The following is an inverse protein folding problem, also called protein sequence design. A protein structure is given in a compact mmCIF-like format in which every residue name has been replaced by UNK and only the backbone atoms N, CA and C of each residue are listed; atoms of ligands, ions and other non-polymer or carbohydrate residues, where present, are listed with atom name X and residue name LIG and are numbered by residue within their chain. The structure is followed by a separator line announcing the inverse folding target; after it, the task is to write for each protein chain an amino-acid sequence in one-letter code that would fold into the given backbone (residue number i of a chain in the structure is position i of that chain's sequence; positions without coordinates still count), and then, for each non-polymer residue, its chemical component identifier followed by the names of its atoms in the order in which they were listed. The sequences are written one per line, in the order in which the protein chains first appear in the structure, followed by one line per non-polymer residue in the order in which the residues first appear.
data_IF_596881503639
#
_entry.id   IF_596881503639
#
_cell.length_a   1.000
_cell.length_b   1.000
_cell.length_c   1.000
_cell.angle_alpha   90.00
_cell.angle_beta   90.00
_cell.angle_gamma   90.00
#
_symmetry.space_group_name_H-M   'P 1'
#
loop_
_entity.id
_entity.type
_entity.pdbx_description
1 polymer ?
#
# COMPACT_ATOMS: atom_id res chain seq x y z
N UNK A 1 11.05 -14.36 -19.70
CA UNK A 1 11.70 -13.95 -18.47
C UNK A 1 11.10 -13.43 -17.49
N UNK A 2 11.12 -13.67 -16.04
CA UNK A 2 10.37 -12.71 -15.21
C UNK A 2 11.86 -11.83 -14.65
N UNK A 3 11.53 -10.68 -14.76
CA UNK A 3 12.28 -9.73 -14.57
C UNK A 3 12.50 -9.47 -13.36
N UNK A 4 13.48 -9.34 -11.85
CA UNK A 4 13.62 -9.45 -11.11
C UNK A 4 13.45 -7.86 -9.99
N UNK A 5 12.45 -8.04 -9.35
CA UNK A 5 12.47 -6.51 -8.86
C UNK A 5 13.23 -6.80 -7.72
N UNK A 6 13.27 -4.89 -8.31
CA UNK A 6 14.81 -4.26 -7.14
C UNK A 6 13.73 -3.16 -5.92
N UNK A 7 13.76 -3.60 -4.88
CA UNK A 7 13.15 -2.38 -3.46
C UNK A 7 14.22 -1.21 -3.16
N UNK A 8 13.12 -0.62 -3.01
CA UNK A 8 14.05 0.90 -2.62
C UNK A 8 13.02 1.27 -1.17
N UNK A 9 13.57 1.52 0.21
CA UNK A 9 12.98 2.12 1.36
C UNK A 9 13.75 3.01 1.15
N UNK A 10 12.68 4.40 1.16
CA UNK A 10 12.95 5.55 1.19
C UNK A 10 13.66 6.46 0.28
N UNK A 11 13.25 6.15 -1.06
CA UNK A 11 14.37 6.39 -1.78
C UNK A 11 14.04 7.84 -2.12
N UNK A 12 15.22 8.72 -2.47
CA UNK A 12 15.09 10.36 -2.63
C UNK A 12 13.52 10.63 -3.46
N UNK A 13 12.91 11.73 -2.79
CA UNK A 13 11.63 11.80 -3.37
C UNK A 13 11.77 12.92 -4.46
N UNK A 14 12.09 12.60 -5.43
CA UNK A 14 12.30 13.91 -6.96
C UNK A 14 11.38 14.36 -7.54
N UNK A 15 11.54 14.88 -7.98
CA UNK A 15 10.15 15.46 -8.85
C UNK A 15 9.50 14.38 -9.71
N UNK A 16 10.42 13.92 -10.35
CA UNK A 16 10.42 12.64 -11.51
C UNK A 16 9.78 11.52 -10.94
N UNK A 17 10.18 10.94 -9.80
CA UNK A 17 9.69 10.15 -8.76
C UNK A 17 7.97 10.51 -8.17
N UNK A 18 7.79 11.70 -7.38
CA UNK A 18 6.49 11.70 -7.47
C UNK A 18 5.82 11.47 -8.55
N UNK A 19 6.46 12.20 -9.69
CA UNK A 19 5.83 11.74 -11.42
C UNK A 19 5.07 10.83 -11.15
N UNK A 20 6.10 10.03 -11.07
CA UNK A 20 6.14 8.54 -11.31
C UNK A 20 4.73 7.77 -10.39
N UNK A 21 5.15 7.94 -9.54
CA UNK A 21 3.99 7.41 -8.11
C UNK A 21 2.45 7.81 -8.28
N UNK A 22 2.44 9.42 -8.75
CA UNK A 22 0.85 9.85 -9.15
C UNK A 22 0.43 8.91 -10.57
N UNK A 23 1.12 9.46 -11.71
CA UNK A 23 0.98 8.30 -12.65
C UNK A 23 0.49 6.92 -12.24
N UNK A 24 1.20 5.69 -11.81
CA UNK A 24 1.02 4.44 -11.19
C UNK A 24 -0.14 4.64 -10.25
N UNK A 25 -0.87 5.78 -9.59
CA UNK A 25 -1.89 5.53 -9.26
C UNK A 25 -3.09 6.07 -9.75
N UNK A 26 -2.73 7.02 -10.09
CA UNK A 26 -3.98 7.02 -11.57
C UNK A 26 -4.10 6.26 -12.44
N UNK A 27 -3.39 5.12 -12.80
CA UNK A 27 -3.42 4.31 -14.08
C UNK A 27 -3.82 2.98 -13.24
N UNK A 28 -3.68 3.21 -11.62
CA UNK A 28 -4.00 1.86 -10.63
C UNK A 28 -5.32 1.84 -10.45
N UNK A 29 -5.99 3.09 -10.35
CA UNK A 29 -7.26 3.01 -9.78
C UNK A 29 -8.08 3.31 -11.03
N UNK A 30 -7.39 3.14 -12.54
CA UNK A 30 -8.54 3.53 -13.34
C UNK A 30 -8.40 2.01 -13.80
N UNK A 31 -7.38 1.03 -13.63
CA UNK A 31 -7.63 -0.39 -14.04
C UNK A 31 -8.63 -1.02 -12.81
N UNK A 32 -9.08 -0.31 -12.10
CA UNK A 32 -10.22 -0.81 -10.99
C UNK A 32 -10.10 -1.10 -9.55
N UNK A 33 -8.43 -0.70 -9.07
CA UNK A 33 -8.09 -0.40 -8.04
C UNK A 33 -8.60 0.32 -6.41
N UNK A 34 -8.46 -0.70 -5.67
CA UNK A 34 -9.17 0.24 -4.69
C UNK A 34 -7.94 1.16 -3.66
N UNK A 35 -7.41 1.99 -4.22
CA UNK A 35 -6.59 2.69 -3.87
C UNK A 35 -7.09 4.09 -3.44
N UNK A 36 -8.07 4.54 -3.22
CA UNK A 36 -8.50 5.93 -2.67
C UNK A 36 -9.54 6.36 -3.32
N UNK A 37 -9.26 6.04 -4.37
CA UNK A 37 -10.40 6.70 -5.97
C UNK A 37 -11.10 5.91 -6.63
N UNK A 38 -12.12 6.26 -7.01
CA UNK A 38 -13.19 5.29 -8.24
C UNK A 38 -12.56 6.12 -9.59
N UNK A 39 -12.79 5.23 -10.81
CA UNK A 39 -12.36 6.04 -12.24
C UNK A 39 -13.92 6.74 -12.42
N UNK A 40 -13.68 7.83 -13.31
CA UNK A 40 -12.04 8.11 -13.94
C UNK A 40 -11.84 8.66 -12.86
N UNK A 41 -10.17 8.83 -13.01
CA UNK A 41 -9.12 9.24 -11.65
C UNK A 41 -8.29 9.73 -13.00
N UNK A 42 -8.00 11.21 -12.61
CA UNK A 42 -6.95 12.24 -13.53
C UNK A 42 -5.62 12.34 -12.13
N UNK A 43 -4.28 12.42 -13.06
CA UNK A 43 -3.43 12.80 -12.08
C UNK A 43 -3.46 14.43 -11.12
N UNK A 44 -4.19 15.10 -11.66
CA UNK A 44 -4.83 16.68 -10.88
C UNK A 44 -5.40 16.21 -9.92
N UNK A 45 -6.41 14.75 -9.71
CA UNK A 45 -7.22 14.68 -8.79
C UNK A 45 -6.59 13.69 -7.42
N UNK A 46 -5.94 13.04 -8.37
CA UNK A 46 -4.73 12.12 -7.34
C UNK A 46 -3.63 13.37 -6.86
N UNK A 47 -3.32 14.67 -7.13
CA UNK A 47 -2.07 14.95 -6.71
C UNK A 47 -2.20 15.55 -5.70
N UNK A 48 -3.25 16.42 -4.97
CA UNK A 48 -3.46 16.81 -3.50
C UNK A 48 -3.59 15.90 -2.52
N UNK A 49 -3.76 14.52 -3.10
CA UNK A 49 -3.74 13.35 -1.61
C UNK A 49 -2.34 12.85 -1.88
N UNK A 50 -1.54 12.36 -2.83
CA UNK A 50 -0.04 12.43 -2.69
C UNK A 50 0.32 13.30 -2.23
N UNK A 51 0.44 14.58 -2.68
CA UNK A 51 0.99 15.69 -1.60
C UNK A 51 1.07 15.21 -0.02
N UNK A 52 -0.16 14.84 0.21
CA UNK A 52 0.20 14.72 1.83
C UNK A 52 0.32 13.77 1.90
N UNK A 53 0.54 12.51 1.28
CA UNK A 53 1.03 11.50 1.33
C UNK A 53 2.77 11.50 1.83
N UNK A 54 3.08 12.30 0.60
CA UNK A 54 4.53 12.03 0.21
C UNK A 54 5.01 13.48 1.62
N UNK A 55 4.22 14.00 2.12
CA UNK A 55 4.31 15.23 3.17
C UNK A 55 4.62 14.62 4.54
N UNK A 56 4.30 13.05 4.76
CA UNK A 56 4.15 12.69 5.58
C UNK A 56 5.51 11.32 6.33
N UNK A 57 6.27 11.23 4.58
CA UNK A 57 7.39 10.97 4.54
C UNK A 57 8.78 11.54 5.44
N UNK A 58 8.83 10.90 6.44
CA UNK A 58 10.35 11.59 7.32
C UNK A 58 11.18 10.90 7.06
N UNK A 59 12.75 11.69 7.58
CA UNK A 59 13.88 10.73 7.72
C UNK A 59 13.96 9.73 8.68
N UNK A 60 14.75 8.81 8.17
CA UNK A 60 15.76 7.68 8.62
C UNK A 60 15.84 8.33 10.22
N UNK A 61 15.34 7.15 10.93
CA UNK A 61 15.43 7.41 12.89
C UNK A 61 14.34 8.31 13.31
N UNK A 62 13.41 8.89 12.57
CA UNK A 62 11.79 9.39 13.30
C UNK A 62 11.35 8.22 13.16
N UNK A 63 10.81 7.44 14.23
CA UNK A 63 9.79 6.66 14.84
C UNK A 63 8.13 6.54 14.38
N UNK A 64 7.92 8.32 14.01
CA UNK A 64 6.37 8.59 13.56
C UNK A 64 6.63 9.27 12.59
N UNK A 65 7.48 8.92 11.62
CA UNK A 65 7.16 9.33 10.28
C UNK A 65 6.81 8.35 9.58
N UNK A 66 5.95 8.68 8.35
CA UNK A 66 5.77 7.25 7.33
C UNK A 66 6.55 7.08 6.21
N UNK A 67 6.90 5.38 6.00
CA UNK A 67 8.03 5.39 5.34
C UNK A 67 7.08 4.89 3.41
N UNK A 68 8.01 5.22 3.03
CA UNK A 68 7.80 4.93 0.77
C UNK A 68 8.80 3.28 1.01
N UNK A 69 8.06 2.35 0.26
CA UNK A 69 8.81 1.26 -0.25
C UNK A 69 7.94 1.52 -1.77
N UNK A 70 9.30 1.40 -2.58
CA UNK A 70 8.67 0.95 -4.40
C UNK A 70 9.36 -0.31 -4.86
N UNK A 71 9.04 -0.49 -5.91
CA UNK A 71 9.78 -1.86 -6.43
C UNK A 71 9.90 -0.84 -7.94
N UNK A 72 10.67 -1.72 -8.79
CA UNK A 72 11.20 -1.36 -9.71
C UNK A 72 11.70 -2.83 -10.73
N UNK A 73 10.72 -3.04 -11.92
CA UNK A 73 11.20 -4.40 -12.84
C UNK A 73 11.42 -3.25 -13.74
N UNK A 74 13.69 -3.58 -13.83
CA UNK A 74 14.22 -2.66 -14.79
C UNK A 74 14.03 -1.17 -14.40
N UNK A 75 13.93 -0.36 -15.65
CA UNK A 75 13.58 1.13 -15.39
C UNK A 75 12.14 1.77 -14.72
N UNK A 76 11.12 0.77 -14.95
CA UNK A 76 9.71 0.74 -14.51
C UNK A 76 8.99 0.63 -13.14
N UNK A 77 8.49 1.81 -12.71
CA UNK A 77 7.95 1.73 -11.54
C UNK A 77 6.92 0.83 -11.38
N UNK A 78 7.42 -0.67 -10.60
CA UNK A 78 6.49 -1.83 -10.85
C UNK A 78 5.35 -1.53 -9.59
N UNK A 79 5.50 -1.09 -8.49
CA UNK A 79 4.59 -1.05 -7.08
C UNK A 79 5.30 0.20 -6.25
N UNK A 80 4.20 0.18 -5.17
CA UNK A 80 4.42 1.44 -4.08
C UNK A 80 3.66 0.73 -3.11
N UNK A 81 4.13 0.92 -2.06
CA UNK A 81 3.60 1.55 -0.77
C UNK A 81 3.85 1.80 0.32
N UNK A 82 3.05 2.67 1.02
CA UNK A 82 3.59 3.39 2.45
C UNK A 82 2.95 2.40 3.58
N UNK A 83 4.35 2.96 4.26
CA UNK A 83 3.84 2.40 5.78
C UNK A 83 3.87 3.93 6.75
N UNK A 84 2.53 3.78 7.19
CA UNK A 84 1.75 4.82 7.43
C UNK A 84 1.98 5.06 9.27
N UNK A 85 2.77 5.59 10.05
CA UNK A 85 2.82 6.00 11.86
C UNK A 85 1.50 6.47 12.27
N UNK A 86 0.67 5.77 13.12
CA UNK A 86 -0.37 6.36 14.03
C UNK A 86 -0.32 7.32 14.54
N UNK A 87 1.10 7.81 15.07
CA UNK A 87 1.72 8.84 15.65
C UNK A 87 0.81 8.47 17.01
N UNK A 88 0.67 7.67 17.84
CA UNK A 88 0.38 7.58 18.62
C UNK A 88 0.78 6.59 19.37
N UNK A 89 1.62 7.08 20.95
CA UNK A 89 2.84 6.15 21.70
C UNK A 89 1.84 4.64 21.82
N UNK A 90 0.55 4.57 21.78
CA UNK A 90 0.47 3.54 22.37
C UNK A 90 -0.11 2.34 21.22
N UNK A 91 0.69 2.83 20.10
CA UNK A 91 0.00 2.18 18.30
C UNK A 91 1.59 2.27 17.87
N UNK A 92 2.93 2.44 18.52
CA UNK A 92 3.89 2.68 17.90
C UNK A 92 4.50 1.43 17.27
N UNK A 93 4.09 0.30 18.01
CA UNK A 93 4.11 -1.65 17.72
C UNK A 93 3.95 -1.59 16.18
N UNK A 94 3.34 -0.92 15.66
CA UNK A 94 2.65 -1.56 13.93
C UNK A 94 2.64 -0.45 12.90
N UNK A 95 2.47 -0.40 11.73
CA UNK A 95 2.15 0.03 10.79
C UNK A 95 0.88 0.09 10.27
N UNK A 96 0.12 0.90 9.46
CA UNK A 96 -0.78 0.69 8.50
C UNK A 96 0.00 0.75 7.19
N UNK A 97 -0.11 -0.18 6.57
CA UNK A 97 0.06 -0.10 5.11
C UNK A 97 -0.76 0.45 4.06
N UNK A 98 -0.36 1.13 3.76
CA UNK A 98 -1.46 2.32 2.39
C UNK A 98 -0.87 2.24 0.79
N UNK A 99 -2.19 2.46 0.01
CA UNK A 99 -1.30 2.46 -1.35
C UNK A 99 -0.80 1.25 -1.65
N UNK A 100 -1.54 0.15 -1.40
CA UNK A 100 -0.35 -0.94 -2.31
C UNK A 100 -0.75 -1.03 -2.99
N UNK A 101 0.02 -0.56 -3.95
CA UNK A 101 -0.32 -0.27 -5.88
C UNK A 101 0.65 -1.62 -6.65
N UNK A 102 0.78 -1.97 -7.79
CA UNK A 102 1.29 -2.88 -8.63
C UNK A 102 1.08 -2.29 -10.16
N UNK A 103 1.36 -1.93 -10.89
CA UNK A 103 1.48 -1.21 -12.19
C UNK A 103 0.23 -2.10 -13.01
N UNK A 104 -0.70 -1.58 -13.23
CA UNK A 104 -1.44 -2.77 -14.04
C UNK A 104 -0.92 -3.40 -15.13
N UNK A 105 0.47 -2.78 -15.87
CA UNK A 105 0.86 -3.59 -17.06
C UNK A 105 1.29 -4.93 -16.50
N UNK A 106 1.69 -4.68 -15.38
CA UNK A 106 2.79 -5.75 -14.77
C UNK A 106 1.97 -6.86 -14.03
N UNK A 107 0.41 -6.53 -13.54
CA UNK A 107 -0.28 -7.30 -12.92
C UNK A 107 0.06 -8.65 -12.82
N UNK A 108 -0.75 -9.90 -12.15
CA UNK A 108 -0.69 -11.26 -12.46
C UNK A 108 0.52 -12.09 -12.68
N UNK A 109 1.51 -11.17 -12.42
CA UNK A 109 3.47 -11.72 -12.36
C UNK A 109 3.95 -12.29 -10.87
N UNK A 110 3.00 -11.92 -9.70
CA UNK A 110 3.36 -12.27 -8.63
C UNK A 110 3.96 -11.17 -7.81
N UNK A 111 4.02 -9.98 -8.18
CA UNK A 111 4.82 -8.54 -7.86
C UNK A 111 3.96 -8.22 -6.62
N UNK A 112 2.76 -8.86 -6.78
CA UNK A 112 2.10 -7.86 -5.35
C UNK A 112 2.26 -8.35 -4.47
N UNK A 113 2.03 -9.81 -4.58
CA UNK A 113 2.69 -10.90 -3.17
C UNK A 113 4.49 -10.77 -3.25
N UNK A 114 5.44 -10.39 -3.97
CA UNK A 114 6.70 -10.07 -3.36
C UNK A 114 6.73 -8.50 -2.60
N UNK A 115 5.89 -7.60 -3.18
CA UNK A 115 5.86 -6.59 -2.52
C UNK A 115 5.78 -6.29 -1.36
N UNK A 116 4.60 -7.29 -0.76
CA UNK A 116 3.53 -7.43 0.18
C UNK A 116 5.03 -8.33 1.33
N UNK A 117 5.51 -9.74 0.49
CA UNK A 117 6.89 -9.92 1.22
C UNK A 117 8.13 -9.06 2.14
N UNK A 118 8.39 -8.02 1.07
CA UNK A 118 9.24 -7.31 1.36
C UNK A 118 8.80 -6.19 2.30
N UNK A 119 7.45 -5.60 2.61
CA UNK A 119 6.99 -5.13 3.06
C UNK A 119 6.64 -5.70 5.16
N UNK A 120 6.63 -7.11 4.86
CA UNK A 120 6.88 -8.15 6.29
C UNK A 120 8.14 -7.73 6.62
N UNK A 121 8.97 -8.08 5.42
CA UNK A 121 10.74 -8.45 6.02
C UNK A 121 11.25 -7.10 6.76
N UNK A 122 10.67 -5.94 6.05
CA UNK A 122 10.82 -4.55 6.52
C UNK A 122 10.52 -4.26 7.77
N UNK A 123 9.34 -4.62 7.92
CA UNK A 123 8.55 -4.68 9.24
C UNK A 123 9.25 -5.66 10.66
N UNK A 124 9.41 -6.59 10.20
CA UNK A 124 10.38 -7.36 10.89
C UNK A 124 12.14 -7.03 11.34
N UNK A 125 12.35 -6.44 10.45
CA UNK A 125 13.38 -5.99 10.69
C UNK A 125 13.55 -4.49 11.33
N UNK A 126 12.36 -3.49 11.47
CA UNK A 126 12.26 -2.74 12.65
C UNK A 126 11.52 -3.20 13.57
N UNK A 127 11.45 -4.58 13.91
CA UNK A 127 11.05 -5.27 15.30
C UNK A 127 9.25 -4.98 16.03
N UNK A 128 8.65 -4.45 14.38
CA UNK A 128 7.44 -4.66 14.45
C UNK A 128 6.44 -5.51 14.62
N UNK A 129 5.47 -5.75 15.56
CA UNK A 129 4.58 -6.78 16.36
C UNK A 129 3.66 -6.88 14.88
N UNK A 130 3.12 -6.15 14.10
CA UNK A 130 2.56 -6.71 12.76
C UNK A 130 2.25 -5.45 11.86
N UNK A 131 1.91 -5.95 11.19
CA UNK A 131 1.30 -4.72 10.09
C UNK A 131 -0.54 -4.98 9.82
N UNK A 132 -1.37 -3.27 9.26
CA UNK A 132 -2.11 -3.52 9.35
C UNK A 132 -2.42 -3.02 7.87
N UNK A 133 -3.37 -3.09 7.30
CA UNK A 133 -4.13 -2.76 6.18
C UNK A 133 -5.87 -2.78 6.16
N UNK A 134 -6.77 -1.64 5.53
CA UNK A 134 -7.62 -2.00 4.79
C UNK A 134 -8.20 -2.26 3.13
N UNK A 135 -8.75 -3.06 2.92
CA UNK A 135 -9.49 -3.14 1.63
C UNK A 135 -11.02 -2.91 1.51
N UNK A 136 -11.19 -2.53 0.18
CA UNK A 136 -12.60 -2.32 -0.10
C UNK A 136 -13.18 -3.60 -0.62
N UNK A 137 -14.15 -3.96 -0.18
CA UNK A 137 -14.81 -4.96 -0.02
C UNK A 137 -15.13 -5.41 -1.98
N UNK A 138 -15.68 -6.50 -2.63
CA UNK A 138 -16.17 -7.79 -3.34
C UNK A 138 -14.74 -7.30 -4.42
N UNK A 139 -13.94 -7.07 -4.69
CA UNK A 139 -12.52 -7.24 -5.37
C UNK A 139 -11.58 -8.08 -5.16
N UNK A 140 -11.87 -9.18 -4.54
CA UNK A 140 -11.03 -10.66 -4.46
C UNK A 140 -9.98 -10.32 -3.82
N UNK A 141 -9.62 -8.90 -2.84
CA UNK A 141 -8.86 -8.76 -1.96
C UNK A 141 -8.46 -9.75 -0.61
N UNK A 142 -9.62 -10.03 -0.10
CA UNK A 142 -9.46 -10.98 0.42
C UNK A 142 -8.90 -12.36 -0.07
N UNK A 143 -8.73 -12.66 -0.91
CA UNK A 143 -7.74 -13.98 -1.22
C UNK A 143 -6.76 -13.27 -1.59
N UNK A 144 -6.04 -12.20 -1.93
CA UNK A 144 -5.11 -11.63 -1.81
C UNK A 144 -4.31 -11.72 -0.57
N UNK A 145 -5.11 -10.76 -0.09
CA UNK A 145 -4.55 -10.70 1.35
C UNK A 145 -4.25 -12.03 2.12
N UNK A 146 -5.45 -12.75 2.20
CA UNK A 146 -5.07 -14.19 2.92
C UNK A 146 -3.87 -15.11 2.12
N UNK A 147 -3.54 -14.92 1.11
CA UNK A 147 -2.33 -15.73 0.42
C UNK A 147 -0.78 -15.00 1.11
N UNK A 148 -1.32 -13.59 1.14
CA UNK A 148 0.18 -12.80 1.79
C UNK A 148 -0.03 -12.66 3.32
N UNK A 149 -0.70 -13.91 4.09
CA UNK A 149 -0.79 -14.14 5.24
C UNK A 149 -1.43 -13.29 6.38
N UNK A 150 -2.40 -12.59 5.86
CA UNK A 150 -2.87 -11.39 5.99
C UNK A 150 -4.22 -12.36 6.75
N UNK A 151 -4.88 -12.32 7.93
CA UNK A 151 -6.13 -12.44 8.22
C UNK A 151 -7.07 -11.21 8.59
N UNK A 152 -8.21 -11.41 8.26
CA UNK A 152 -9.82 -10.64 8.14
C UNK A 152 -9.83 -10.72 9.81
N UNK A 153 -9.69 -9.25 10.15
CA UNK A 153 -9.84 -8.71 11.72
C UNK A 153 -10.98 -7.88 12.09
N UNK A 154 -11.89 -7.31 11.18
CA UNK A 154 -12.81 -6.59 11.35
C UNK A 154 -13.02 -6.34 9.94
N UNK A 155 -15.07 -5.86 9.77
CA UNK A 155 -15.75 -5.92 8.65
C UNK A 155 -16.64 -4.54 8.68
N UNK A 156 -16.48 -3.61 8.82
CA UNK A 156 -17.80 -2.49 8.42
C UNK A 156 -18.42 -2.70 7.37
N UNK A 157 -19.58 -2.93 7.31
CA UNK A 157 -20.82 -3.34 6.09
C UNK A 157 -20.69 -1.58 5.11
N UNK A 158 -20.96 -1.82 3.89
CA UNK A 158 -21.77 -0.53 3.37
C UNK A 158 -20.58 0.63 3.82
N UNK A 159 -19.32 0.50 4.38
CA UNK A 159 -18.88 1.55 4.54
C UNK A 159 -17.94 2.33 3.51
N UNK A 160 -18.19 2.01 2.46
CA UNK A 160 -17.21 2.90 1.36
C UNK A 160 -18.30 2.96 0.30
N UNK A 161 -18.84 4.21 -0.27
CA UNK A 161 -19.92 4.29 -1.16
C UNK A 161 -18.62 4.66 -2.49
N UNK A 162 -18.59 3.85 -3.25
CA UNK A 162 -18.02 4.11 -4.92
C UNK A 162 -19.12 4.27 -6.11
N UNK A 163 -20.30 4.23 -5.82
CA UNK A 163 -21.64 5.18 -6.52
C UNK A 163 -22.79 5.12 -6.08
N UNK A 164 -23.46 5.80 -6.23
CA UNK A 164 -25.20 5.72 -5.20
C UNK A 164 -24.98 4.33 -5.74
N UNK A 165 -25.82 4.16 -5.06
CA UNK A 165 -26.67 2.59 -4.59
C UNK A 165 -25.35 1.52 -4.68
N UNK A 166 -24.00 1.87 -4.56
CA UNK A 166 -22.56 0.38 -4.35
C UNK A 166 -22.03 1.12 -3.21
N UNK A 167 -22.44 0.64 -2.31
CA UNK A 167 -21.80 0.76 -0.90
C UNK A 167 -21.27 -0.76 -1.13
N UNK A 168 -19.69 -0.46 -0.30
CA UNK A 168 -18.80 -1.84 -0.17
C UNK A 168 -18.22 -1.87 1.29
N UNK A 169 -18.21 -3.29 1.94
CA UNK A 169 -17.36 -3.29 3.05
C UNK A 169 -15.96 -2.09 3.33
N UNK A 170 -15.95 -1.91 4.43
CA UNK A 170 -14.36 -1.65 4.70
C UNK A 170 -14.01 -2.49 5.76
N UNK A 171 -13.13 -3.71 4.71
CA UNK A 171 -12.52 -4.61 5.66
C UNK A 171 -10.68 -4.28 5.86
N UNK A 172 -10.83 -4.68 7.55
CA UNK A 172 -9.59 -4.52 8.40
C UNK A 172 -8.80 -6.11 8.34
N UNK A 173 -7.50 -5.76 7.94
CA UNK A 173 -6.54 -7.13 7.53
C UNK A 173 -5.50 -7.00 8.77
N UNK A 174 -4.81 -8.26 9.29
CA UNK A 174 -3.72 -7.75 10.43
C UNK A 174 -3.01 -9.18 10.04
N UNK A 175 -1.49 -8.71 9.99
CA UNK A 175 -0.09 -9.78 9.67
C UNK A 175 0.24 -9.60 11.20
N UNK A 176 0.08 -10.21 11.60
CA UNK A 176 1.40 -10.94 12.67
C UNK A 176 2.74 -11.19 12.95
N UNK A 177 3.65 -10.35 13.07
CA UNK A 177 4.60 -10.48 12.81
C UNK A 177 5.94 -10.77 13.88
N UNK A 178 5.09 -10.90 14.99
CA UNK A 178 5.72 -12.13 16.41
C UNK A 178 6.27 -13.11 16.07
N UNK A 179 7.01 -13.49 17.13
CA UNK A 179 7.93 -14.75 16.57
C UNK A 179 6.91 -15.81 17.09
N UNK A 180 6.38 -16.51 16.08
CA UNK A 180 5.49 -18.08 16.74
C UNK A 180 6.17 -18.59 18.10
N UNK A 181 5.60 -18.90 18.72
CA UNK A 181 6.12 -19.59 20.25
C UNK A 181 5.83 -21.17 19.88
#
# INVERSE_FOLDING_TARGET
MSMTLHFALDPELTPELRAEIVTLWTDATNAGGAVGFVPPATEDRVWPTARKQFAGIGKEGDPGADRLLIARSGDVLAGVLFFESMRFDLMDHWRLLKRVMVAPSLQGRGYGVELMAEAERIGRDWGLAGLRLTARGGMGLEKFYGRCGYTEVGRVPGAIRVAPGDERDDITFWRDLRPQA
#
